data_IF_465927615405
#
_entry.id   IF_465927615405
#
_cell.length_a   1.000
_cell.length_b   1.000
_cell.length_c   1.000
_cell.angle_alpha   90.00
_cell.angle_beta   90.00
_cell.angle_gamma   90.00
#
_symmetry.space_group_name_H-M   'P 1'
#
loop_
_entity.id
_entity.type
_entity.pdbx_description
1 polymer ?
#
# COMPACT_ATOMS: atom_id res chain seq x y z
N UNK A 1 -29.01 -3.62 -22.45
CA UNK A 1 -28.46 -2.89 -22.65
C UNK A 1 -26.36 -3.39 -22.46
N UNK A 2 -25.79 -3.07 -23.48
CA UNK A 2 -24.39 -3.45 -23.06
C UNK A 2 -23.96 -2.96 -21.86
N UNK A 3 -23.35 -3.08 -20.76
CA UNK A 3 -22.42 -2.45 -20.44
C UNK A 3 -21.12 -1.81 -20.20
N UNK A 4 -21.33 -0.55 -19.82
CA UNK A 4 -20.59 0.37 -20.80
C UNK A 4 -19.18 -0.04 -20.15
N UNK A 5 -18.28 -0.01 -21.31
CA UNK A 5 -16.57 -0.54 -21.03
C UNK A 5 -15.60 0.47 -20.60
N UNK A 6 -14.46 0.55 -20.07
CA UNK A 6 -14.01 1.85 -20.04
C UNK A 6 -12.46 2.08 -20.41
N UNK A 7 -11.81 2.66 -20.86
CA UNK A 7 -10.76 2.98 -20.97
C UNK A 7 -10.25 3.75 -20.36
N UNK A 8 -8.78 2.96 -19.84
CA UNK A 8 -7.77 3.22 -18.63
C UNK A 8 -6.40 3.25 -18.96
N UNK A 9 -5.72 4.40 -18.28
CA UNK A 9 -4.49 4.56 -18.55
C UNK A 9 -3.86 4.56 -16.97
N UNK A 10 -2.79 3.82 -16.55
CA UNK A 10 -2.07 3.79 -15.79
C UNK A 10 -0.80 4.31 -15.93
N UNK A 11 -0.69 5.68 -14.85
CA UNK A 11 1.17 6.52 -14.88
C UNK A 11 1.58 5.83 -14.18
N UNK A 12 2.85 5.46 -14.39
CA UNK A 12 3.93 4.68 -13.62
C UNK A 12 3.95 3.30 -13.93
N UNK A 13 5.35 3.05 -13.43
CA UNK A 13 5.33 1.73 -13.86
C UNK A 13 6.33 1.05 -13.06
N UNK A 14 5.94 1.68 -11.61
CA UNK A 14 6.00 0.91 -10.06
C UNK A 14 5.61 -0.15 -9.93
N UNK A 15 5.56 -1.14 -8.64
CA UNK A 15 5.24 -2.21 -8.04
C UNK A 15 3.61 -2.33 -8.21
N UNK A 16 2.99 -0.85 -7.14
CA UNK A 16 1.77 -0.56 -7.89
C UNK A 16 0.82 -0.45 -9.11
N UNK A 17 1.80 0.06 -9.79
CA UNK A 17 1.25 0.24 -11.05
C UNK A 17 0.90 -1.40 -12.30
N UNK A 18 2.04 -2.28 -12.00
CA UNK A 18 2.01 -3.61 -12.33
C UNK A 18 0.85 -4.34 -11.90
N UNK A 19 0.53 -3.84 -9.87
CA UNK A 19 -0.49 -4.99 -9.40
C UNK A 19 -2.00 -4.16 -10.02
N UNK A 20 -2.09 -2.92 -10.25
CA UNK A 20 -3.35 -1.94 -10.91
C UNK A 20 -3.50 -2.75 -12.50
N UNK A 21 -2.61 -3.03 -12.91
CA UNK A 21 -2.86 -3.50 -14.74
C UNK A 21 -2.99 -4.79 -14.29
N UNK A 22 -2.98 -5.78 -13.71
CA UNK A 22 -2.59 -7.63 -13.24
C UNK A 22 -4.48 -7.59 -12.84
N UNK A 23 -4.60 -6.83 -12.29
CA UNK A 23 -5.86 -6.85 -12.12
C UNK A 23 -7.03 -6.30 -12.98
N UNK A 24 -6.66 -4.85 -13.77
CA UNK A 24 -7.75 -4.29 -14.47
C UNK A 24 -7.75 -5.42 -15.67
N UNK A 25 -6.60 -5.53 -16.48
CA UNK A 25 -6.77 -6.92 -17.36
C UNK A 25 -7.68 -7.82 -17.09
N UNK A 26 -7.79 -8.07 -15.96
CA UNK A 26 -8.90 -9.40 -16.16
C UNK A 26 -10.31 -8.67 -15.88
N UNK A 27 -10.10 -7.48 -16.08
CA UNK A 27 -11.65 -6.93 -15.54
C UNK A 27 -13.08 -6.72 -16.75
N UNK A 28 -13.89 -7.34 -16.95
CA UNK A 28 -14.47 -7.48 -18.14
C UNK A 28 -15.21 -5.90 -18.56
N UNK A 29 -14.82 -4.86 -17.29
CA UNK A 29 -15.88 -3.68 -17.82
C UNK A 29 -14.72 -2.93 -18.62
N UNK A 30 -13.46 -3.55 -18.37
CA UNK A 30 -12.59 -2.71 -19.47
C UNK A 30 -12.22 -3.05 -20.74
N UNK A 31 -12.38 -1.97 -21.34
CA UNK A 31 -12.01 -2.02 -23.27
C UNK A 31 -10.58 -1.55 -23.32
N UNK A 32 -9.97 -1.48 -23.50
CA UNK A 32 -8.38 -1.20 -23.22
C UNK A 32 -7.78 -0.48 -21.56
N UNK A 33 -6.21 -1.23 -22.17
CA UNK A 33 -5.61 -0.45 -21.16
C UNK A 33 -4.38 -0.42 -21.11
N UNK A 34 -3.99 0.94 -21.41
CA UNK A 34 -2.58 1.73 -21.76
C UNK A 34 -1.27 1.98 -20.56
N UNK A 35 -0.69 1.94 -20.95
CA UNK A 35 0.73 2.25 -19.60
C UNK A 35 1.17 3.67 -20.08
N UNK A 36 1.37 4.92 -19.58
CA UNK A 36 2.52 5.85 -19.39
C UNK A 36 3.58 6.16 -19.02
N UNK A 37 4.66 6.02 -19.40
CA UNK A 37 5.81 5.38 -18.44
C UNK A 37 7.18 6.83 -18.78
N UNK A 38 7.89 7.25 -17.96
CA UNK A 38 9.24 7.88 -18.67
C UNK A 38 9.63 6.52 -19.07
N UNK A 39 10.59 7.40 -20.02
CA UNK A 39 11.80 6.40 -21.11
C UNK A 39 12.74 5.37 -20.88
N UNK A 40 12.92 5.39 -19.44
CA UNK A 40 14.34 4.78 -18.32
C UNK A 40 13.31 3.83 -17.20
N UNK A 41 13.03 2.87 -17.84
CA UNK A 41 12.13 1.92 -16.76
C UNK A 41 12.94 0.37 -16.77
N UNK A 42 13.05 0.22 -15.15
CA UNK A 42 14.10 -0.68 -15.12
C UNK A 42 12.69 -1.75 -14.86
N UNK A 43 11.56 -1.86 -15.07
CA UNK A 43 10.69 -3.08 -14.56
C UNK A 43 10.23 -3.20 -16.08
N UNK A 44 10.11 -4.44 -16.36
CA UNK A 44 9.94 -4.91 -17.61
C UNK A 44 7.88 -4.95 -17.26
N UNK A 45 7.47 -4.17 -18.76
CA UNK A 45 6.07 -4.00 -18.70
C UNK A 45 5.44 -5.20 -19.43
N UNK A 46 4.75 -5.69 -19.15
CA UNK A 46 3.85 -6.87 -20.28
C UNK A 46 4.02 -6.72 -21.56
N UNK A 47 4.64 -7.67 -22.22
CA UNK A 47 4.83 -7.29 -23.82
C UNK A 47 3.60 -7.05 -24.74
N UNK A 48 2.33 -7.20 -24.07
CA UNK A 48 0.71 -7.21 -24.79
C UNK A 48 0.65 -5.69 -24.70
N UNK A 49 0.99 -4.59 -23.94
CA UNK A 49 0.51 -3.39 -23.63
C UNK A 49 0.03 -2.29 -24.12
N UNK A 50 -0.44 -1.42 -24.90
CA UNK A 50 -0.52 -0.24 -25.46
C UNK A 50 0.58 0.82 -24.47
N UNK A 51 1.49 1.18 -25.12
CA UNK A 51 2.92 1.65 -23.97
C UNK A 51 3.29 3.21 -24.64
N UNK A 52 2.53 4.24 -24.15
CA UNK A 52 3.00 5.51 -24.43
C UNK A 52 4.39 6.19 -23.68
N UNK A 53 4.79 6.64 -24.14
CA UNK A 53 6.05 8.00 -23.72
C UNK A 53 5.62 9.29 -23.34
N UNK A 54 4.58 9.55 -24.23
CA UNK A 54 4.37 11.07 -23.99
C UNK A 54 2.79 10.75 -23.84
N UNK A 55 2.26 12.04 -23.12
CA UNK A 55 0.77 12.04 -22.92
C UNK A 55 0.22 12.00 -24.43
N UNK A 56 0.77 12.94 -25.00
CA UNK A 56 0.22 13.48 -26.51
C UNK A 56 0.27 12.60 -27.66
N UNK A 57 0.84 11.26 -27.12
CA UNK A 57 -0.21 10.05 -28.44
C UNK A 57 -0.63 9.49 -27.85
N UNK A 58 -1.78 9.57 -26.94
CA UNK A 58 -2.79 8.59 -26.68
C UNK A 58 -3.60 9.68 -27.36
N UNK A 59 -4.45 8.77 -28.35
CA UNK A 59 -5.51 9.18 -29.60
C UNK A 59 -6.99 9.31 -29.15
N UNK A 60 -7.04 8.72 -28.35
CA UNK A 60 -8.34 7.87 -27.73
C UNK A 60 -8.83 8.35 -27.07
N UNK A 61 -10.28 8.69 -26.38
CA UNK A 61 -11.35 8.82 -25.05
C UNK A 61 -10.58 8.52 -24.18
N UNK A 62 -10.10 8.68 -22.83
CA UNK A 62 -9.59 7.85 -22.05
C UNK A 62 -10.95 8.47 -20.95
N UNK A 63 -11.86 7.70 -19.93
CA UNK A 63 -12.00 7.16 -18.83
C UNK A 63 -11.58 7.97 -17.97
N UNK A 64 -10.39 7.08 -17.05
CA UNK A 64 -9.86 6.93 -16.30
C UNK A 64 -8.45 7.22 -16.67
N UNK A 65 -7.26 8.25 -15.59
CA UNK A 65 -5.94 8.31 -15.45
C UNK A 65 -5.92 7.77 -14.20
N UNK A 66 -4.87 6.41 -13.76
CA UNK A 66 -4.47 6.12 -12.06
C UNK A 66 -3.58 6.18 -12.29
N UNK A 67 -2.97 7.27 -11.61
CA UNK A 67 -1.56 7.89 -10.84
C UNK A 67 -0.90 7.22 -9.51
N UNK A 68 -0.06 6.15 -10.21
CA UNK A 68 1.22 4.93 -9.40
C UNK A 68 2.21 5.63 -9.66
N UNK A 69 2.43 6.54 -9.24
CA UNK A 69 3.62 7.27 -9.71
C UNK A 69 4.00 7.66 -7.92
N UNK A 70 5.26 8.01 -7.71
CA UNK A 70 5.59 8.69 -6.31
C UNK A 70 4.80 9.87 -5.96
N UNK A 71 4.54 9.86 -4.65
CA UNK A 71 3.87 11.33 -3.97
C UNK A 71 4.08 12.21 -4.99
N UNK A 72 5.50 12.93 -5.08
CA UNK A 72 5.83 13.93 -5.75
C UNK A 72 5.93 13.99 -7.08
N UNK A 73 5.46 12.79 -7.48
CA UNK A 73 5.24 13.54 -9.11
C UNK A 73 3.48 13.00 -9.29
N UNK A 74 2.78 13.08 -8.23
CA UNK A 74 1.52 13.20 -8.75
C UNK A 74 1.07 14.46 -9.19
N UNK A 75 1.10 15.86 -8.50
CA UNK A 75 0.47 16.76 -8.75
C UNK A 75 0.90 17.27 -10.30
N UNK A 76 2.28 17.05 -10.96
CA UNK A 76 2.68 17.19 -11.87
C UNK A 76 2.04 16.29 -13.25
N UNK A 77 1.77 15.20 -12.79
CA UNK A 77 0.83 13.97 -13.60
C UNK A 77 -0.47 14.82 -13.60
N UNK A 78 -0.95 15.22 -12.64
CA UNK A 78 -2.56 15.28 -12.93
C UNK A 78 -2.51 16.51 -13.19
N UNK A 79 -1.89 17.83 -13.53
CA UNK A 79 -1.63 18.54 -14.49
C UNK A 79 -1.42 18.55 -15.87
N UNK A 80 -0.30 17.10 -16.14
CA UNK A 80 -0.43 17.01 -17.70
C UNK A 80 -1.82 16.33 -18.38
N UNK A 81 -2.46 14.99 -17.18
CA UNK A 81 -3.56 14.79 -17.62
C UNK A 81 -4.98 15.97 -17.71
N UNK A 82 -4.91 16.79 -16.89
CA UNK A 82 -6.05 17.92 -16.67
C UNK A 82 -5.57 18.69 -18.35
N UNK A 83 -4.82 18.80 -18.40
CA UNK A 83 -4.33 20.04 -20.12
C UNK A 83 -4.52 19.17 -20.92
N UNK A 84 -4.23 17.73 -21.24
CA UNK A 84 -5.12 16.99 -22.43
C UNK A 84 -6.36 16.39 -22.38
N UNK A 85 -6.66 15.83 -20.74
CA UNK A 85 -8.02 15.19 -20.89
C UNK A 85 -8.53 15.77 -19.87
N UNK A 86 -8.96 17.01 -19.91
CA UNK A 86 -9.89 17.66 -18.92
C UNK A 86 -11.28 17.17 -18.21
N UNK A 87 -11.96 16.30 -19.20
CA UNK A 87 -12.99 15.32 -18.91
C UNK A 87 -13.02 14.03 -18.45
N UNK A 88 -11.31 13.62 -18.32
CA UNK A 88 -11.43 12.17 -17.56
C UNK A 88 -10.73 12.32 -16.42
N UNK A 89 -11.47 10.70 -15.33
CA UNK A 89 -11.40 10.70 -14.05
C UNK A 89 -10.03 10.38 -14.14
N UNK A 90 -9.08 11.21 -12.62
CA UNK A 90 -7.99 10.98 -11.93
C UNK A 90 -8.17 10.41 -10.37
N UNK A 91 -7.40 9.47 -10.30
CA UNK A 91 -6.98 8.56 -9.55
C UNK A 91 -6.16 8.88 -9.05
N UNK A 92 -5.40 8.76 -7.67
CA UNK A 92 -4.59 8.86 -7.66
C UNK A 92 -4.45 7.73 -6.08
N UNK A 93 -2.94 7.11 -5.95
CA UNK A 93 -3.22 6.01 -4.76
C UNK A 93 -2.14 6.28 -3.90
N UNK A 94 -2.04 7.60 -3.20
CA UNK A 94 -1.19 8.03 -2.42
C UNK A 94 -1.95 7.70 -1.23
N UNK A 95 -1.32 7.34 0.49
CA UNK A 95 -1.98 7.36 1.57
C UNK A 95 -1.73 8.90 1.94
N UNK A 96 -0.50 9.50 1.63
CA UNK A 96 -0.09 10.72 2.17
C UNK A 96 -0.16 12.12 1.34
N UNK A 97 -0.83 11.90 0.17
CA UNK A 97 -1.14 12.99 -0.76
C UNK A 97 -2.31 13.39 -0.50
N UNK A 98 -2.60 14.70 -0.43
CA UNK A 98 -3.85 15.77 -0.23
C UNK A 98 -4.77 15.22 -1.46
N UNK A 99 -6.07 15.33 -1.63
CA UNK A 99 -6.87 15.10 -2.82
C UNK A 99 -6.82 16.72 -3.29
N UNK A 100 -7.17 17.78 -2.42
CA UNK A 100 -7.35 19.01 -2.93
C UNK A 100 -5.98 19.70 -3.68
N UNK A 101 -4.91 19.36 -3.59
CA UNK A 101 -3.60 19.54 -4.00
C UNK A 101 -3.83 19.33 -5.56
N UNK A 102 -4.83 18.43 -6.18
CA UNK A 102 -4.72 18.28 -7.52
C UNK A 102 -5.46 19.41 -7.97
N UNK A 103 -5.10 19.95 -9.10
CA UNK A 103 -5.61 20.19 -10.40
C UNK A 103 -7.07 20.97 -9.68
N UNK A 104 -7.58 22.30 -9.39
CA UNK A 104 -9.15 22.72 -8.68
C UNK A 104 -10.53 22.39 -10.20
N UNK A 105 -10.42 23.07 -11.02
CA UNK A 105 -10.54 22.81 -12.17
C UNK A 105 -10.34 21.02 -12.76
N UNK A 106 -9.95 20.23 -12.05
CA UNK A 106 -10.35 19.18 -12.45
C UNK A 106 -11.57 18.20 -11.50
N UNK A 107 -12.49 17.87 -11.81
CA UNK A 107 -13.99 18.11 -11.03
C UNK A 107 -14.12 16.55 -10.95
N UNK A 108 -13.51 15.72 -12.19
CA UNK A 108 -13.49 14.47 -11.72
C UNK A 108 -12.18 13.90 -10.89
N UNK A 109 -12.10 13.81 -10.04
CA UNK A 109 -10.85 13.37 -8.91
C UNK A 109 -11.11 12.49 -8.09
N UNK A 110 -10.08 11.70 -7.61
CA UNK A 110 -10.52 11.37 -6.10
C UNK A 110 -9.16 10.26 -5.80
N UNK A 111 -9.03 9.92 -4.51
CA UNK A 111 -8.24 9.02 -3.79
C UNK A 111 -8.76 7.68 -4.04
N UNK A 112 -7.96 6.41 -4.39
CA UNK A 112 -8.15 4.90 -4.37
C UNK A 112 -6.70 4.65 -3.79
N UNK A 113 -6.72 4.71 -2.59
CA UNK A 113 -5.55 4.02 -1.29
C UNK A 113 -5.44 2.56 -1.22
N UNK A 114 -5.17 1.31 -2.08
CA UNK A 114 -4.76 0.61 -1.30
C UNK A 114 -4.28 0.02 -0.37
N UNK A 115 -4.55 -0.12 1.02
CA UNK A 115 -3.62 -0.27 2.07
C UNK A 115 -3.05 -1.75 2.22
N UNK A 116 -1.64 -1.87 0.95
CA UNK A 116 -1.30 -3.27 0.75
C UNK A 116 0.30 -2.66 0.57
N UNK A 117 1.21 -3.92 0.67
CA UNK A 117 2.71 -3.86 0.24
C UNK A 117 2.86 -4.46 -0.92
N UNK A 118 3.00 -3.71 -1.94
CA UNK A 118 2.88 -4.34 -3.40
C UNK A 118 4.88 -4.40 -3.61
N UNK A 119 5.26 -6.02 -3.37
CA UNK A 119 6.68 -5.90 -3.67
C UNK A 119 6.75 -6.70 -4.54
N UNK A 120 5.79 -7.26 -5.06
CA UNK A 120 6.05 -7.69 -6.63
C UNK A 120 6.08 -9.76 -6.80
N UNK A 121 5.99 -10.03 -5.61
CA UNK A 121 6.62 -11.21 -5.56
C UNK A 121 5.72 -12.35 -5.51
N UNK A 122 4.02 -11.78 -5.49
CA UNK A 122 3.19 -12.62 -5.85
C UNK A 122 1.89 -12.05 -6.54
N UNK A 123 1.04 -12.93 -6.87
CA UNK A 123 0.04 -12.42 -7.95
C UNK A 123 -1.02 -11.48 -6.16
N UNK A 124 -1.20 -10.16 -6.59
CA UNK A 124 -1.93 -9.45 -5.59
C UNK A 124 -3.53 -9.84 -5.56
N UNK A 125 -3.92 -10.49 -4.28
CA UNK A 125 -5.46 -10.46 -4.47
C UNK A 125 -6.22 -9.34 -3.64
N UNK A 126 -6.75 -8.68 -4.89
CA UNK A 126 -7.18 -7.39 -4.55
C UNK A 126 -8.47 -7.50 -3.42
N UNK A 127 -9.38 -8.99 -3.43
CA UNK A 127 -10.37 -8.88 -3.02
C UNK A 127 -10.44 -8.79 -1.53
N UNK A 128 -9.14 -9.27 -0.91
CA UNK A 128 -8.40 -9.12 0.58
C UNK A 128 -7.93 -7.52 0.61
N UNK A 129 -7.47 -6.42 -0.33
CA UNK A 129 -7.20 -5.21 0.07
C UNK A 129 -7.92 -4.37 1.04
N UNK A 130 -8.25 -3.70 1.53
CA UNK A 130 -8.80 -2.92 2.18
C UNK A 130 -8.43 -1.42 1.42
N UNK A 131 -9.72 -0.94 0.41
CA UNK A 131 -9.49 0.34 -0.05
C UNK A 131 -9.76 1.66 0.64
N UNK A 132 -8.97 3.02 0.51
CA UNK A 132 -9.59 3.59 1.43
C UNK A 132 -9.59 4.59 0.21
N UNK A 133 -11.24 5.52 0.16
CA UNK A 133 -11.29 6.63 -0.62
C UNK A 133 -11.59 7.79 -0.33
N UNK A 134 -11.14 9.14 -0.94
CA UNK A 134 -11.73 10.29 -0.64
C UNK A 134 -12.17 10.43 -2.65
N UNK A 135 -13.16 11.77 -1.91
CA UNK A 135 -14.04 12.04 -3.06
C UNK A 135 -14.98 11.08 -3.99
N UNK A 136 -15.37 10.02 -3.53
CA UNK A 136 -16.43 9.10 -4.07
C UNK A 136 -17.55 9.83 -3.82
N UNK A 137 -17.96 10.91 -4.23
CA UNK A 137 -19.34 11.45 -3.49
C UNK A 137 -20.49 12.00 -4.85
N UNK A 138 -19.53 11.59 -6.40
CA UNK A 138 -20.81 11.80 -7.56
C UNK A 138 -21.69 10.67 -8.20
N UNK A 139 -22.66 10.51 -8.45
CA UNK A 139 -22.89 9.04 -9.10
C UNK A 139 -22.04 8.56 -10.14
N UNK A 140 -21.48 9.42 -10.93
CA UNK A 140 -20.56 8.84 -12.03
C UNK A 140 -19.38 8.39 -11.46
N UNK A 141 -18.90 8.82 -10.63
CA UNK A 141 -17.72 8.36 -9.68
C UNK A 141 -17.62 7.06 -8.91
N UNK A 142 -19.17 6.70 -8.55
CA UNK A 142 -19.82 5.75 -7.74
C UNK A 142 -19.61 4.28 -9.09
N UNK A 143 -20.72 5.14 -10.25
CA UNK A 143 -20.82 4.08 -10.96
C UNK A 143 -19.34 3.36 -11.65
N UNK A 144 -18.02 4.07 -12.15
CA UNK A 144 -17.16 3.74 -12.52
C UNK A 144 -16.00 3.29 -11.54
N UNK A 145 -16.30 3.41 -10.44
CA UNK A 145 -15.53 2.69 -9.18
C UNK A 145 -16.23 1.42 -8.76
N UNK A 146 -17.59 1.62 -9.03
CA UNK A 146 -18.02 -0.10 -8.75
C UNK A 146 -18.38 -0.86 -9.61
N UNK A 147 -17.98 -0.61 -10.97
CA UNK A 147 -17.44 -1.39 -12.32
C UNK A 147 -16.54 -1.75 -12.45
N UNK A 148 -15.60 -1.57 -11.79
CA UNK A 148 -14.01 -1.95 -11.45
C UNK A 148 -13.79 -2.59 -10.40
N UNK A 149 -14.68 -2.62 -9.54
CA UNK A 149 -14.51 -3.40 -8.14
C UNK A 149 -15.86 -4.20 -7.70
N UNK A 150 -15.20 -5.54 -7.47
CA UNK A 150 -16.43 -6.36 -7.20
C UNK A 150 -17.01 -5.68 -6.11
N UNK A 151 -18.47 -6.63 -5.53
CA UNK A 151 -19.64 -5.83 -4.24
C UNK A 151 -18.85 -6.21 -3.23
N UNK A 152 -17.97 -7.47 -3.22
CA UNK A 152 -17.25 -7.87 -1.77
C UNK A 152 -16.21 -6.96 -1.81
N UNK A 153 -15.16 -6.18 -2.34
CA UNK A 153 -14.73 -5.48 -2.27
C UNK A 153 -14.58 -4.20 -0.86
N UNK A 154 -13.53 -4.41 0.10
CA UNK A 154 -13.89 -3.61 1.20
C UNK A 154 -13.43 -2.10 0.99
N UNK A 155 -13.69 -1.07 1.10
CA UNK A 155 -14.13 0.30 1.11
C UNK A 155 -14.24 1.01 1.81
N UNK A 156 -13.23 1.90 2.54
CA UNK A 156 -13.73 2.89 3.45
C UNK A 156 -13.55 4.29 2.83
N UNK A 157 -14.93 5.11 2.91
CA UNK A 157 -14.51 6.71 2.43
C UNK A 157 -13.72 7.14 3.90
N UNK A 158 -12.87 8.22 3.79
CA UNK A 158 -11.91 9.00 4.24
C UNK A 158 -12.07 9.79 4.10
N UNK A 159 -11.61 11.01 4.90
CA UNK A 159 -10.79 12.53 5.14
C UNK A 159 -9.43 11.84 4.49
N UNK A 160 -8.89 13.53 4.24
CA UNK A 160 -7.10 13.19 3.87
C UNK A 160 -6.11 12.89 5.24
N UNK A 161 -7.00 13.34 6.43
CA UNK A 161 -6.59 13.60 8.17
C UNK A 161 -6.56 11.95 8.25
N UNK A 162 -7.48 11.17 8.34
CA UNK A 162 -7.66 10.22 8.44
C UNK A 162 -6.81 8.81 7.57
N UNK A 163 -6.84 9.42 5.95
CA UNK A 163 -5.86 8.20 5.64
C UNK A 163 -4.63 8.46 5.98
N UNK A 164 -4.07 9.65 6.42
CA UNK A 164 -2.70 9.47 6.69
C UNK A 164 -2.31 8.88 8.23
N UNK A 165 -3.61 8.88 8.92
CA UNK A 165 -3.57 8.27 10.34
C UNK A 165 -3.46 6.40 9.70
N UNK A 166 -4.22 6.16 8.78
CA UNK A 166 -4.01 4.64 8.43
C UNK A 166 -3.01 4.77 7.70
N UNK A 167 -2.47 5.30 6.64
CA UNK A 167 -0.99 4.71 6.46
C UNK A 167 0.39 4.96 7.25
N UNK A 168 0.33 5.34 7.91
CA UNK A 168 0.75 5.64 8.98
C UNK A 168 0.91 4.41 10.29
N UNK A 169 -0.31 3.56 10.44
CA UNK A 169 -0.52 2.55 11.13
C UNK A 169 -0.08 1.54 10.25
N UNK A 170 -0.45 1.66 8.81
CA UNK A 170 0.22 0.33 7.90
C UNK A 170 1.66 0.12 7.95
N UNK A 171 2.10 1.77 7.92
CA UNK A 171 3.82 1.49 7.98
C UNK A 171 4.34 1.20 9.64
N UNK A 172 3.70 1.21 10.61
CA UNK A 172 4.10 0.73 11.79
C UNK A 172 3.73 -0.83 11.60
N UNK A 173 2.62 -1.41 11.99
CA UNK A 173 2.57 -2.66 11.62
C UNK A 173 3.00 -3.36 10.44
N UNK A 174 3.62 -3.26 9.48
CA UNK A 174 4.07 -3.83 8.33
C UNK A 174 5.86 -3.53 8.15
N UNK A 175 5.99 -2.56 7.87
CA UNK A 175 7.56 -1.73 7.18
C UNK A 175 8.01 -1.94 8.31
N UNK A 176 7.59 -1.70 10.09
CA UNK A 176 8.70 -1.83 10.90
C UNK A 176 8.75 -3.07 11.37
N UNK A 177 7.49 -4.03 11.25
CA UNK A 177 7.96 -5.22 11.78
C UNK A 177 8.26 -6.32 10.88
N UNK A 178 8.46 -5.96 9.87
CA UNK A 178 9.47 -6.71 9.07
C UNK A 178 11.13 -6.25 8.87
N UNK A 179 11.29 -5.35 9.44
CA UNK A 179 12.23 -4.55 9.72
C UNK A 179 13.19 -5.53 11.20
N UNK A 180 12.27 -5.19 12.23
CA UNK A 180 12.57 -6.32 13.27
C UNK A 180 12.36 -7.93 12.98
N UNK A 181 11.77 -8.75 11.97
CA UNK A 181 12.07 -9.95 11.31
C UNK A 181 13.45 -10.09 10.86
N UNK A 182 14.21 -8.94 10.16
CA UNK A 182 15.31 -8.54 9.34
C UNK A 182 15.87 -8.77 10.63
N UNK A 183 16.45 -8.42 12.27
CA UNK A 183 17.01 -7.99 12.64
C UNK A 183 17.03 -9.30 13.77
N UNK A 184 15.87 -10.29 13.68
CA UNK A 184 15.62 -11.20 14.29
C UNK A 184 16.41 -12.70 13.91
N UNK A 185 16.24 -12.64 12.01
CA UNK A 185 16.76 -13.42 11.63
C UNK A 185 18.32 -13.16 11.67
N UNK A 186 18.98 -11.89 12.17
CA UNK A 186 20.57 -11.58 12.15
C UNK A 186 21.08 -12.12 13.50
N UNK A 187 20.34 -11.97 14.47
CA UNK A 187 20.52 -12.55 15.73
C UNK A 187 20.72 -14.62 15.68
N UNK A 188 19.81 -15.24 14.83
CA UNK A 188 20.03 -16.73 14.61
C UNK A 188 21.57 -17.11 14.40
N UNK A 189 21.84 -17.91 15.31
CA UNK A 189 22.94 -18.96 14.89
C UNK A 189 23.19 -19.39 13.52
N UNK A 190 24.21 -19.48 12.95
CA UNK A 190 24.29 -20.24 11.39
C UNK A 190 23.38 -21.09 10.99
N UNK A 191 23.45 -22.13 11.80
CA UNK A 191 22.69 -23.24 12.06
C UNK A 191 21.58 -23.35 11.84
N UNK A 192 20.75 -22.16 12.31
CA UNK A 192 19.07 -22.15 12.27
C UNK A 192 18.66 -20.68 11.00
N UNK A 193 19.51 -20.19 10.89
CA UNK A 193 19.35 -19.23 9.48
C UNK A 193 18.35 -19.96 8.24
N UNK A 194 17.74 -18.91 7.76
CA UNK A 194 16.85 -19.45 6.78
C UNK A 194 15.50 -20.88 7.33
N UNK A 195 16.03 -21.21 8.76
CA UNK A 195 14.74 -22.30 9.24
C UNK A 195 13.91 -22.04 9.28
N UNK A 196 13.22 -20.70 8.99
CA UNK A 196 12.47 -20.23 9.42
C UNK A 196 11.28 -20.33 10.97
N UNK A 197 12.21 -20.70 11.92
CA UNK A 197 11.81 -21.39 13.35
C UNK A 197 10.82 -20.72 14.16
N UNK A 198 10.69 -18.87 13.46
CA UNK A 198 9.73 -18.35 14.65
C UNK A 198 8.73 -18.18 13.46
N UNK A 199 8.15 -19.05 12.50
CA UNK A 199 6.98 -18.59 11.56
C UNK A 199 5.61 -19.44 12.40
N UNK A 200 6.01 -20.71 13.21
CA UNK A 200 4.88 -20.92 13.96
C UNK A 200 4.53 -19.67 15.21
N UNK A 201 4.93 -18.99 15.38
CA UNK A 201 4.88 -17.83 16.55
C UNK A 201 4.48 -16.51 15.83
N UNK A 202 4.70 -16.40 14.97
CA UNK A 202 3.90 -15.32 13.91
C UNK A 202 2.64 -15.73 13.44
N UNK A 203 2.41 -16.81 12.95
CA UNK A 203 1.56 -17.59 12.28
C UNK A 203 0.29 -17.29 13.74
N UNK A 204 0.63 -17.68 14.84
CA UNK A 204 0.04 -17.50 15.73
C UNK A 204 -0.37 -16.06 16.50
N UNK A 205 0.38 -15.35 16.60
CA UNK A 205 -0.23 -13.71 16.20
C UNK A 205 -1.08 -13.48 15.26
N UNK A 206 -0.62 -13.57 14.39
CA UNK A 206 -1.80 -13.12 13.22
C UNK A 206 -2.68 -13.92 13.60
N UNK A 207 -3.21 -14.95 13.67
CA UNK A 207 -4.51 -15.86 13.82
C UNK A 207 -5.14 -15.42 14.79
N UNK A 208 -4.76 -15.07 16.16
CA UNK A 208 -5.39 -14.42 17.36
C UNK A 208 -5.39 -13.02 17.57
N UNK A 209 -4.62 -12.13 16.19
CA UNK A 209 -5.24 -10.92 16.42
C UNK A 209 -6.51 -10.62 15.78
N UNK A 210 -7.15 -11.63 15.26
CA UNK A 210 -8.77 -11.76 14.65
C UNK A 210 -9.53 -11.49 16.29
N UNK A 211 -9.29 -11.80 17.32
CA UNK A 211 -9.66 -12.28 18.30
C UNK A 211 -9.62 -11.45 19.79
N UNK A 212 -8.31 -11.11 19.73
CA UNK A 212 -7.77 -10.34 21.07
C UNK A 212 -7.04 -9.03 20.40
N UNK A 213 -7.07 -8.28 21.41
CA UNK A 213 -6.57 -7.00 20.89
C UNK A 213 -5.09 -6.93 21.26
N UNK A 214 -4.15 -6.04 20.56
CA UNK A 214 -2.58 -6.69 20.43
C UNK A 214 -2.14 -6.42 22.17
N UNK A 215 -2.27 -5.63 23.13
CA UNK A 215 -2.38 -5.33 24.12
C UNK A 215 -1.61 -6.87 24.86
N UNK A 216 -3.13 -8.18 25.11
CA UNK A 216 -3.61 -9.05 25.38
C UNK A 216 -2.81 -9.88 25.09
N UNK A 217 -2.07 -9.88 23.63
CA UNK A 217 -1.18 -10.92 23.09
C UNK A 217 0.07 -10.32 23.28
N UNK A 218 0.55 -9.43 24.06
CA UNK A 218 1.71 -8.63 24.52
C UNK A 218 2.23 -10.04 25.54
N UNK A 219 3.40 -11.18 25.26
CA UNK A 219 4.08 -11.63 26.30
C UNK A 219 5.60 -10.84 26.13
N UNK A 220 6.35 -11.87 27.28
CA UNK A 220 7.65 -12.03 27.26
C UNK A 220 8.03 -11.28 27.99
N UNK A 221 9.81 -10.87 28.06
CA UNK A 221 10.45 -10.66 29.57
C UNK A 221 9.88 -9.21 30.28
N UNK A 222 9.84 -8.56 29.35
CA UNK A 222 9.18 -6.96 29.64
C UNK A 222 8.04 -6.79 30.19
N UNK A 223 6.86 -7.92 29.86
CA UNK A 223 5.93 -7.99 30.55
C UNK A 223 5.57 -8.47 31.91
N UNK A 224 6.62 -8.99 32.30
CA UNK A 224 6.83 -10.00 33.85
C UNK A 224 7.95 -8.96 34.22
N UNK A 225 8.42 -8.11 34.05
CA UNK A 225 9.38 -7.31 34.23
C UNK A 225 10.91 -7.91 34.69
N UNK A 226 11.19 -8.89 33.97
CA UNK A 226 12.08 -9.44 33.76
C UNK A 226 13.52 -9.41 33.65
N UNK A 227 13.93 -7.90 34.12
CA UNK A 227 15.19 -7.40 34.66
C UNK A 227 16.46 -8.10 34.33
N UNK A 228 16.49 -9.40 34.90
CA UNK A 228 17.55 -10.45 34.80
C UNK A 228 17.76 -11.25 32.83
N UNK A 229 16.61 -11.42 32.31
CA UNK A 229 16.53 -11.91 31.04
C UNK A 229 17.03 -10.75 30.49
N UNK A 230 16.44 -9.60 29.96
CA UNK A 230 16.48 -8.06 29.74
C UNK A 230 18.27 -7.89 29.51
N UNK A 231 18.46 -8.13 30.81
CA UNK A 231 19.90 -8.09 30.77
C UNK A 231 21.11 -8.65 30.47
N UNK A 232 20.71 -10.28 30.25
CA UNK A 232 21.29 -11.26 29.29
C UNK A 232 21.24 -11.03 27.78
N UNK A 233 19.86 -10.77 27.23
CA UNK A 233 19.98 -10.37 25.65
C UNK A 233 20.45 -8.78 25.44
N UNK A 234 20.66 -8.13 26.57
CA UNK A 234 21.36 -7.26 26.49
C UNK A 234 22.78 -7.07 26.00
N UNK A 235 23.54 -8.73 26.69
CA UNK A 235 25.21 -8.17 26.50
C UNK A 235 24.94 -9.83 25.24
N UNK A 236 24.03 -10.15 24.39
CA UNK A 236 23.96 -10.74 23.43
C UNK A 236 24.14 -9.74 21.71
N UNK A 237 23.43 -8.85 22.20
CA UNK A 237 22.98 -7.49 21.29
C UNK A 237 24.68 -6.69 21.52
N UNK A 238 25.11 -6.87 20.29
CA UNK A 238 26.50 -5.73 20.74
C UNK A 238 26.21 -4.02 20.43
N UNK A 239 26.49 -3.21 20.81
CA UNK A 239 26.53 -1.57 21.06
C UNK A 239 26.28 -0.79 19.61
N UNK A 240 24.83 -1.40 19.23
CA UNK A 240 24.51 -1.20 18.00
C UNK A 240 22.75 -0.43 18.74
N UNK A 241 22.57 0.23 17.16
CA UNK A 241 20.79 0.53 17.21
C UNK A 241 20.28 -0.51 17.34
N UNK A 242 20.50 -1.75 17.55
CA UNK A 242 19.72 -2.63 17.44
C UNK A 242 19.15 -2.76 19.21
N UNK A 243 20.76 -2.51 19.97
CA UNK A 243 20.67 -2.54 21.42
C UNK A 243 19.98 -1.60 22.21
N UNK A 244 19.96 0.09 21.44
CA UNK A 244 18.98 1.32 21.58
C UNK A 244 17.74 0.39 21.59
N UNK A 245 17.15 0.29 20.31
CA UNK A 245 15.81 -0.33 19.93
C UNK A 245 15.28 -1.29 21.11
N UNK A 246 15.96 -2.32 21.44
CA UNK A 246 15.84 -3.30 22.43
C UNK A 246 15.44 -2.55 23.73
N UNK A 247 16.27 -2.09 24.09
CA UNK A 247 15.93 -1.08 25.67
C UNK A 247 14.77 -0.42 25.43
N UNK A 248 14.60 0.73 24.37
CA UNK A 248 13.14 1.12 23.99
C UNK A 248 11.72 0.51 24.27
N UNK A 249 11.94 -0.59 23.70
CA UNK A 249 10.75 -1.25 23.42
C UNK A 249 10.06 -2.25 24.52
N UNK A 250 11.63 -2.32 25.31
CA UNK A 250 11.33 -3.45 26.59
C UNK A 250 10.65 -2.11 27.70
N UNK A 251 10.94 -1.10 27.54
CA UNK A 251 11.03 -0.10 28.59
C UNK A 251 9.33 0.27 28.43
N UNK A 252 9.26 0.40 26.90
CA UNK A 252 7.77 0.88 26.31
C UNK A 252 6.61 -0.26 26.61
N UNK A 253 6.57 -1.26 26.73
CA UNK A 253 6.18 -2.78 27.13
C UNK A 253 6.14 -2.35 28.57
N UNK A 254 6.85 -2.36 29.44
CA UNK A 254 6.87 -2.14 30.80
C UNK A 254 5.75 -0.78 31.13
N UNK A 255 6.18 0.32 30.46
CA UNK A 255 4.88 1.48 31.01
C UNK A 255 3.71 1.15 30.41
N UNK A 256 3.45 0.43 29.39
CA UNK A 256 2.54 -0.08 28.84
C UNK A 256 1.09 -0.81 29.89
N UNK A 257 2.24 -1.60 30.38
CA UNK A 257 1.61 -2.94 31.47
C UNK A 257 1.73 -2.08 32.71
N UNK A 258 1.94 -0.33 32.92
CA UNK A 258 2.11 -0.17 34.27
C UNK A 258 3.24 -0.94 35.28
N UNK A 259 4.33 -1.36 35.03
CA UNK A 259 5.24 -1.96 35.45
C UNK A 259 6.08 -1.23 36.02
#
# INVERSE_FOLDING_TARGET
>A
MSKKKYTIVIIGNGKLALAWFAYLKQNSNVAELHFLIRSNSKNKIPQATNLHKKISTIQHPVDLFILAVSDRAILENARKVYNYFPKSMVWHCSGTHALVSLPQKQSLKMVVYPMYSFNGLHQTNWTQIPLFTEGLNTAFKKQLFYSLFNKKQTHYSTSFKDRQRVHLAAVIAQNFSNMLLIWAESQLPKSFKNKKIWHPLLQYWIVNLKKFNPIELQTGPAVRNDSWIISQHLKLIPQSQLNKLYKLLSNLIKKRHEL
#
